data_IF_832787178368
#
_entry.id   IF_832787178368
#
_cell.length_a   1.000
_cell.length_b   1.000
_cell.length_c   1.000
_cell.angle_alpha   90.00
_cell.angle_beta   90.00
_cell.angle_gamma   90.00
#
_symmetry.space_group_name_H-M   'P 1'
#
loop_
_entity.id
_entity.type
_entity.pdbx_description
1 polymer ?
#
# COMPACT_ATOMS: atom_id res chain seq x y z
N UNK A 1 33.68 -7.70 -26.00
CA UNK A 1 33.79 -8.27 -24.64
C UNK A 1 32.46 -9.27 -24.88
N UNK A 2 33.16 -10.29 -24.70
CA UNK A 2 32.04 -11.71 -25.03
C UNK A 2 31.39 -11.50 -23.30
N UNK A 3 30.11 -11.83 -23.56
CA UNK A 3 28.92 -11.80 -22.17
C UNK A 3 29.20 -13.24 -21.39
N UNK A 4 29.97 -13.61 -20.66
CA UNK A 4 30.62 -15.23 -19.68
C UNK A 4 29.49 -15.20 -19.05
N UNK A 5 28.54 -16.25 -19.21
CA UNK A 5 27.18 -17.03 -18.54
C UNK A 5 27.71 -17.41 -17.73
N UNK A 6 27.81 -16.69 -16.10
CA UNK A 6 28.51 -17.51 -15.12
C UNK A 6 27.07 -17.99 -14.37
N UNK A 7 26.59 -19.24 -13.64
CA UNK A 7 25.51 -19.92 -13.06
C UNK A 7 26.58 -20.31 -12.04
N UNK A 8 26.24 -19.53 -10.58
CA UNK A 8 26.39 -20.31 -9.14
C UNK A 8 25.41 -20.94 -8.37
N UNK A 9 25.86 -22.68 -8.83
CA UNK A 9 24.70 -23.40 -7.88
C UNK A 9 25.31 -23.84 -6.47
N UNK A 10 24.66 -23.23 -5.42
CA UNK A 10 24.86 -23.40 -4.00
C UNK A 10 24.70 -25.01 -3.55
N UNK A 11 26.12 -25.77 -3.18
CA UNK A 11 25.90 -27.31 -3.09
C UNK A 11 25.07 -27.59 -1.55
N UNK A 12 24.97 -28.80 -1.44
CA UNK A 12 24.06 -28.99 -0.46
C UNK A 12 24.81 -29.34 0.83
N UNK A 13 24.54 -28.86 1.94
CA UNK A 13 25.60 -28.92 3.22
C UNK A 13 25.96 -30.64 3.23
N UNK A 14 26.91 -31.07 3.63
CA UNK A 14 26.92 -32.09 4.25
C UNK A 14 26.36 -32.74 5.36
N UNK A 15 25.85 -33.88 5.93
CA UNK A 15 25.43 -34.32 6.99
C UNK A 15 25.44 -34.18 8.11
N UNK A 16 27.08 -34.14 8.46
CA UNK A 16 27.72 -33.34 9.75
C UNK A 16 27.49 -31.88 10.02
N UNK A 17 27.59 -31.04 8.77
CA UNK A 17 27.74 -29.87 9.42
C UNK A 17 25.86 -29.32 9.77
N UNK A 18 25.23 -30.13 8.69
CA UNK A 18 23.84 -30.00 9.77
C UNK A 18 23.42 -30.14 10.74
N UNK A 19 23.67 -31.64 11.26
CA UNK A 19 23.54 -32.09 12.99
C UNK A 19 24.21 -31.06 13.66
N UNK A 20 25.70 -30.84 13.44
CA UNK A 20 26.48 -29.45 13.95
C UNK A 20 24.90 -28.15 14.45
N UNK A 21 24.81 -27.68 13.04
CA UNK A 21 24.19 -26.81 13.00
C UNK A 21 22.93 -26.85 14.10
N UNK A 22 22.06 -27.53 14.23
CA UNK A 22 20.55 -28.10 14.78
C UNK A 22 21.09 -28.42 16.08
N UNK A 23 22.01 -29.15 16.54
CA UNK A 23 22.85 -29.02 18.02
C UNK A 23 23.13 -27.51 18.35
N UNK A 24 23.95 -26.68 17.92
CA UNK A 24 23.79 -25.51 18.18
C UNK A 24 23.02 -24.50 17.87
N UNK A 25 21.59 -24.84 17.30
CA UNK A 25 20.54 -23.76 17.67
C UNK A 25 20.91 -22.85 16.63
N UNK A 26 22.01 -23.10 15.37
CA UNK A 26 21.96 -22.37 14.98
C UNK A 26 21.09 -21.52 13.62
N UNK A 27 20.40 -20.13 13.61
CA UNK A 27 19.58 -19.83 12.48
C UNK A 27 20.47 -19.41 11.55
N UNK A 28 20.56 -19.43 10.38
CA UNK A 28 20.50 -18.95 9.38
C UNK A 28 20.75 -17.22 8.97
N UNK A 29 21.82 -16.61 9.15
CA UNK A 29 21.11 -14.98 8.98
C UNK A 29 20.42 -14.30 7.90
N UNK A 30 20.08 -13.30 7.91
CA UNK A 30 19.69 -12.89 6.78
C UNK A 30 20.42 -12.81 5.24
N UNK A 31 19.81 -13.11 4.64
CA UNK A 31 20.34 -13.19 3.28
C UNK A 31 19.51 -12.00 2.10
N UNK A 32 20.24 -11.71 1.01
CA UNK A 32 20.01 -11.20 0.34
C UNK A 32 18.36 -11.13 -0.55
N UNK A 33 17.81 -12.10 -0.38
CA UNK A 33 16.54 -12.63 -0.73
C UNK A 33 15.69 -12.11 0.47
N UNK A 34 15.86 -12.18 1.82
CA UNK A 34 15.42 -11.71 2.99
C UNK A 34 14.76 -9.78 2.47
N UNK A 35 15.69 -9.11 1.96
CA UNK A 35 15.70 -8.03 1.21
C UNK A 35 14.36 -7.45 0.14
N UNK A 36 14.07 -8.96 -0.52
CA UNK A 36 13.35 -8.93 -1.04
C UNK A 36 11.98 -9.42 -0.87
N UNK A 37 11.82 -9.62 0.53
CA UNK A 37 10.47 -10.38 1.03
C UNK A 37 9.48 -8.91 1.13
N UNK A 38 8.12 -9.02 0.85
CA UNK A 38 6.74 -7.90 1.19
C UNK A 38 7.34 -8.49 2.38
N UNK A 39 7.18 -6.90 2.89
CA UNK A 39 6.46 -7.36 4.66
C UNK A 39 5.25 -6.83 4.35
N UNK A 40 4.44 -6.46 3.51
CA UNK A 40 2.41 -6.72 3.69
C UNK A 40 2.63 -4.87 3.97
N UNK A 41 1.59 -4.47 4.09
CA UNK A 41 1.24 -3.41 4.56
C UNK A 41 1.78 -2.82 6.28
N UNK A 42 2.30 -2.10 6.18
CA UNK A 42 2.68 -1.50 7.54
C UNK A 42 1.83 -0.70 7.98
N UNK A 43 1.49 -1.02 9.44
CA UNK A 43 -0.11 -0.63 10.33
C UNK A 43 0.41 0.69 10.20
N UNK A 44 -0.31 2.10 10.00
CA UNK A 44 -0.42 3.49 10.33
C UNK A 44 0.27 3.73 11.97
N UNK A 45 -0.25 3.30 12.78
CA UNK A 45 0.32 3.23 14.54
C UNK A 45 2.17 2.91 13.78
N UNK A 46 2.57 2.14 13.47
CA UNK A 46 3.93 1.74 12.93
C UNK A 46 4.53 2.69 12.26
N UNK A 47 4.29 3.97 11.65
CA UNK A 47 4.30 5.27 11.01
C UNK A 47 4.53 6.23 11.65
N UNK A 48 3.52 5.92 13.15
CA UNK A 48 3.47 7.00 13.78
C UNK A 48 5.03 7.19 14.74
N UNK A 49 5.54 8.21 15.03
CA UNK A 49 6.62 8.40 16.09
C UNK A 49 6.16 8.45 17.57
N UNK A 50 6.59 7.38 18.12
CA UNK A 50 7.07 6.84 19.76
C UNK A 50 7.25 8.23 20.33
N UNK A 51 6.54 8.33 21.52
CA UNK A 51 6.83 9.26 22.53
C UNK A 51 8.47 9.44 23.11
N UNK A 52 8.89 8.54 22.76
CA UNK A 52 10.52 8.87 22.65
C UNK A 52 11.35 9.32 21.88
N UNK A 53 11.12 9.28 20.29
CA UNK A 53 11.12 9.88 19.16
C UNK A 53 10.86 11.54 18.96
N UNK A 54 9.74 11.93 19.65
CA UNK A 54 9.64 12.99 19.70
C UNK A 54 10.25 14.38 20.75
N UNK A 55 11.10 15.28 19.69
CA UNK A 55 11.41 16.46 20.48
C UNK A 55 11.47 16.85 21.93
N UNK A 56 12.16 17.07 22.81
CA UNK A 56 12.67 17.41 23.95
C UNK A 56 12.22 19.01 23.91
N UNK A 57 10.74 19.90 24.33
CA UNK A 57 10.77 20.98 24.35
C UNK A 57 11.62 21.52 25.59
N UNK A 58 12.36 22.48 25.54
CA UNK A 58 13.06 23.30 26.37
C UNK A 58 12.92 25.04 26.39
N UNK A 59 12.51 25.74 27.56
CA UNK A 59 12.38 26.70 27.61
C UNK A 59 13.36 27.55 27.91
N UNK A 60 13.96 28.08 27.30
CA UNK A 60 15.69 29.62 27.57
C UNK A 60 14.75 30.77 27.44
N UNK A 61 14.03 31.59 26.80
CA UNK A 61 13.75 32.72 27.25
C UNK A 61 11.84 32.70 27.07
N UNK A 62 11.24 34.05 27.35
CA UNK A 62 10.36 34.43 28.07
C UNK A 62 9.14 34.79 27.16
N UNK A 63 9.43 33.61 25.95
CA UNK A 63 8.34 34.05 24.65
C UNK A 63 8.74 32.85 24.01
N UNK A 64 9.44 31.44 24.63
CA UNK A 64 9.18 30.08 23.88
C UNK A 64 7.98 29.14 24.59
N UNK A 65 7.27 28.47 23.53
CA UNK A 65 6.08 27.75 23.96
C UNK A 65 6.37 26.59 24.79
N UNK A 66 5.76 26.35 25.87
CA UNK A 66 5.63 25.65 27.04
C UNK A 66 5.18 24.11 26.49
N UNK A 67 5.64 22.85 27.40
CA UNK A 67 4.72 21.83 26.53
C UNK A 67 4.13 21.71 26.23
N UNK A 68 2.78 21.85 27.32
CA UNK A 68 1.30 21.89 27.16
C UNK A 68 1.18 23.09 26.30
N UNK A 69 1.53 24.04 26.09
CA UNK A 69 0.90 24.59 24.40
C UNK A 69 1.08 24.53 22.63
N UNK A 70 2.40 23.68 23.09
CA UNK A 70 3.04 23.04 22.01
C UNK A 70 2.07 21.84 22.05
N UNK A 71 1.62 20.12 22.46
CA UNK A 71 0.68 19.74 22.26
C UNK A 71 -0.55 20.37 21.90
N UNK A 72 -1.02 21.79 22.21
CA UNK A 72 -2.20 22.21 21.90
C UNK A 72 -2.48 22.48 20.50
N UNK A 73 -0.83 23.51 20.20
CA UNK A 73 -1.10 24.01 18.69
C UNK A 73 -0.93 22.73 17.86
N UNK A 74 -0.37 21.84 18.42
CA UNK A 74 0.07 20.86 17.30
C UNK A 74 -1.40 19.55 16.77
N UNK A 75 -2.20 19.82 18.33
CA UNK A 75 -3.77 19.59 17.73
C UNK A 75 -4.46 20.58 16.64
N UNK A 76 -3.98 21.28 16.69
CA UNK A 76 -4.86 22.32 16.09
C UNK A 76 -4.58 22.35 14.64
N UNK A 77 -3.07 21.94 14.54
CA UNK A 77 -2.56 21.86 12.63
C UNK A 77 -3.19 20.53 12.43
N UNK A 78 -3.50 19.86 13.41
CA UNK A 78 -3.46 18.70 12.85
C UNK A 78 -4.86 18.95 12.22
N UNK A 79 -6.21 19.31 13.26
CA UNK A 79 -7.57 19.64 12.98
C UNK A 79 -7.08 20.36 11.82
N UNK A 80 -7.00 21.15 11.14
CA UNK A 80 -6.73 22.50 10.26
C UNK A 80 -6.64 21.48 8.96
N UNK A 81 -5.41 21.04 9.24
CA UNK A 81 -4.81 19.48 7.97
C UNK A 81 -6.30 18.75 7.93
N UNK A 82 -7.18 18.59 9.06
CA UNK A 82 -7.84 17.25 8.25
C UNK A 82 -9.09 17.97 7.75
N UNK A 83 -9.23 19.59 8.22
CA UNK A 83 -10.39 19.84 7.76
C UNK A 83 -10.27 21.14 6.17
N UNK A 84 -9.07 21.07 6.07
CA UNK A 84 -8.82 22.00 5.11
C UNK A 84 -9.24 21.19 3.72
N UNK A 85 -9.65 22.13 2.56
CA UNK A 85 -10.13 21.59 1.42
C UNK A 85 -8.64 21.08 0.70
N UNK A 86 -9.57 19.98 -0.06
CA UNK A 86 -8.21 19.05 -1.12
C UNK A 86 -7.54 20.00 -2.30
N UNK A 87 -6.23 19.71 -1.76
CA UNK A 87 -5.51 20.25 -2.79
C UNK A 87 -6.16 20.01 -3.92
N UNK A 88 -6.42 20.78 -5.03
CA UNK A 88 -7.09 21.34 -6.13
C UNK A 88 -5.97 21.22 -7.37
N UNK A 89 -4.05 21.88 -6.78
CA UNK A 89 -3.02 21.18 -7.86
C UNK A 89 -2.83 19.62 -7.99
N UNK A 90 -2.90 19.15 -7.07
CA UNK A 90 -2.82 17.63 -6.92
C UNK A 90 -3.81 16.65 -7.82
N UNK A 91 -3.15 15.83 -8.65
CA UNK A 91 -4.16 14.90 -9.34
C UNK A 91 -4.69 13.93 -8.76
N UNK A 92 -5.88 13.87 -9.11
CA UNK A 92 -6.86 13.11 -8.53
C UNK A 92 -6.28 11.60 -8.91
N UNK A 93 -5.94 10.28 -7.38
CA UNK A 93 -5.74 9.18 -7.74
C UNK A 93 -6.77 8.51 -7.45
N UNK A 94 -7.25 7.71 -8.41
CA UNK A 94 -8.28 6.44 -8.27
C UNK A 94 -7.55 4.91 -7.45
N UNK A 95 -8.18 5.33 -6.37
CA UNK A 95 -8.04 3.42 -5.78
C UNK A 95 -8.95 2.83 -6.03
N UNK A 96 -8.32 1.51 -7.29
CA UNK A 96 -9.39 0.54 -7.37
C UNK A 96 -9.79 -0.20 -6.28
N UNK A 97 -11.20 -0.13 -5.89
CA UNK A 97 -11.93 -0.91 -4.83
C UNK A 97 -11.53 -2.35 -4.82
N UNK A 98 -10.33 -2.09 -3.09
CA UNK A 98 -10.09 -3.83 -2.96
C UNK A 98 -11.20 -4.92 -2.93
N UNK A 99 -11.05 -5.87 -3.95
CA UNK A 99 -11.81 -7.14 -3.85
C UNK A 99 -11.57 -7.62 -2.21
N UNK A 100 -12.41 -7.04 -1.47
CA UNK A 100 -12.40 -8.03 -0.38
C UNK A 100 -13.05 -9.18 -0.45
N UNK A 101 -12.13 -10.48 0.29
CA UNK A 101 -12.68 -11.72 0.32
C UNK A 101 -14.33 -11.72 0.40
N UNK A 102 -15.21 -11.88 -0.54
CA UNK A 102 -16.38 -12.13 -0.57
C UNK A 102 -16.98 -13.06 0.19
N UNK A 103 -17.09 -13.17 1.77
CA UNK A 103 -17.06 -14.14 2.58
C UNK A 103 -18.64 -14.75 2.54
N UNK A 104 -18.63 -15.81 2.08
CA UNK A 104 -19.61 -16.44 1.60
C UNK A 104 -21.15 -16.30 2.53
N UNK A 105 -21.93 -15.63 1.92
CA UNK A 105 -23.38 -15.45 2.19
C UNK A 105 -24.13 -16.08 1.11
N UNK A 106 -24.81 -17.49 0.76
CA UNK A 106 -25.11 -17.92 -0.66
C UNK A 106 -26.75 -17.91 -0.71
N UNK A 107 -27.35 -17.10 -0.82
CA UNK A 107 -28.23 -16.34 -1.64
C UNK A 107 -28.63 -15.52 -2.26
N UNK A 108 -28.10 -15.54 -3.52
CA UNK A 108 -28.34 -15.30 -5.21
C UNK A 108 -26.97 -16.23 -5.84
N UNK A 109 -27.82 -17.30 -5.90
CA UNK A 109 -27.00 -18.52 -6.87
C UNK A 109 -27.77 -17.99 -8.26
N UNK A 110 -28.09 -17.70 -9.48
CA UNK A 110 -27.87 -18.57 -10.23
C UNK A 110 -26.71 -18.39 -11.82
N UNK A 111 -26.57 -19.41 -11.73
CA UNK A 111 -25.47 -19.73 -12.60
C UNK A 111 -25.95 -19.24 -14.06
N UNK A 112 -24.75 -18.95 -15.01
CA UNK A 112 -24.33 -19.77 -16.37
C UNK A 112 -22.99 -18.97 -16.87
N UNK A 113 -21.93 -19.90 -16.51
CA UNK A 113 -20.59 -19.91 -16.94
C UNK A 113 -21.22 -20.71 -18.36
N UNK A 114 -21.67 -20.30 -19.00
CA UNK A 114 -21.29 -20.76 -21.05
C UNK A 114 -20.76 -20.03 -21.75
N UNK A 115 -19.82 -20.68 -22.39
CA UNK A 115 -19.09 -20.65 -23.43
C UNK A 115 -19.86 -19.89 -25.00
N UNK A 116 -19.44 -19.44 -25.79
CA UNK A 116 -19.67 -19.01 -27.27
C UNK A 116 -20.73 -18.04 -27.71
N UNK A 117 -20.59 -17.02 -27.94
CA UNK A 117 -21.02 -16.39 -29.44
C UNK A 117 -22.31 -15.61 -29.12
N UNK A 118 -22.68 -14.41 -29.00
CA UNK A 118 -23.78 -13.25 -30.15
C UNK A 118 -23.84 -11.93 -29.29
N UNK A 119 -23.21 -11.00 -29.75
CA UNK A 119 -22.71 -9.73 -29.72
C UNK A 119 -24.55 -9.38 -29.81
N UNK A 120 -25.19 -9.16 -28.45
CA UNK A 120 -26.38 -8.40 -28.79
C UNK A 120 -26.30 -6.70 -28.70
N UNK A 121 -26.56 -6.79 -29.64
CA UNK A 121 -26.50 -4.83 -30.23
C UNK A 121 -27.47 -4.21 -29.74
N UNK A 122 -27.45 -4.18 -28.27
CA UNK A 122 -28.40 -3.07 -27.64
C UNK A 122 -28.12 -1.68 -28.28
N UNK A 123 -28.62 -1.13 -28.97
CA UNK A 123 -29.09 -0.20 -29.54
C UNK A 123 -29.95 0.91 -29.04
N UNK A 124 -29.28 1.39 -27.91
CA UNK A 124 -29.43 2.74 -27.10
C UNK A 124 -29.04 3.35 -27.89
N UNK A 125 -30.27 4.52 -28.93
CA UNK A 125 -29.59 5.80 -29.60
C UNK A 125 -29.83 6.45 -28.19
N UNK A 126 -28.49 7.13 -28.07
CA UNK A 126 -28.18 8.73 -27.02
C UNK A 126 -28.48 8.12 -25.66
N UNK A 127 -27.05 8.10 -25.24
CA UNK A 127 -26.93 7.75 -24.27
C UNK A 127 -26.18 8.98 -23.69
N UNK A 128 -25.97 9.83 -24.26
CA UNK A 128 -24.66 11.25 -24.13
C UNK A 128 -25.95 12.87 -25.03
N UNK A 129 -26.68 13.34 -24.55
CA UNK A 129 -26.86 14.54 -24.56
C UNK A 129 -26.25 15.37 -25.29
N UNK A 130 -25.04 14.99 -26.14
CA UNK A 130 -23.64 16.14 -26.27
C UNK A 130 -23.82 15.60 -28.29
N UNK A 131 -24.65 15.24 -28.54
CA UNK A 131 -24.89 14.76 -30.03
C UNK A 131 -25.73 15.60 -31.06
N UNK A 132 -26.38 16.60 -30.52
CA UNK A 132 -27.82 17.15 -30.98
C UNK A 132 -27.50 18.48 -31.30
N UNK A 133 -26.04 18.84 -31.49
CA UNK A 133 -26.06 20.10 -31.90
C UNK A 133 -24.52 20.21 -32.91
N UNK A 134 -24.34 19.59 -33.76
CA UNK A 134 -23.52 19.99 -35.10
C UNK A 134 -23.73 19.86 -36.48
N UNK A 135 -25.41 20.01 -37.15
CA UNK A 135 -25.10 19.74 -38.57
C UNK A 135 -25.98 20.80 -39.19
N UNK A 136 -25.27 21.88 -39.21
CA UNK A 136 -25.87 23.36 -40.25
C UNK A 136 -24.93 23.26 -41.11
N UNK A 137 -25.53 22.65 -42.08
CA UNK A 137 -24.97 23.36 -43.89
C UNK A 137 -25.90 22.38 -44.44
#
# INVERSE_FOLDING_TARGET
MSKRHVAYIKPDEPSFLKKLKKEAGYQEGPTVDTKREDYGNIADEDLEDTPEEQPTVVVLKSGDLTAEEVAREQERLKKEIEEAPADLDAPILFKAPNKSKLTENPEHRESSKSSKSKSKKLKSKSLLSFDEEENDD
#
